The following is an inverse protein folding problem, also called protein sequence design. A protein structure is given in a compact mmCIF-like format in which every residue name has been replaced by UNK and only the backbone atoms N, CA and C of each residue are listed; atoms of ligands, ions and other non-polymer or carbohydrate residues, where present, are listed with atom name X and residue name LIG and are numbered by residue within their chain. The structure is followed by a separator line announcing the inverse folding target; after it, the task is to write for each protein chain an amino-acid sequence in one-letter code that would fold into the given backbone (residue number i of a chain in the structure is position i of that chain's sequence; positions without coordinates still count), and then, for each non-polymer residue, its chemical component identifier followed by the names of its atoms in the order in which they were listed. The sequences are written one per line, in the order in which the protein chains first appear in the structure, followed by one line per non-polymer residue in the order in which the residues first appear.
data_IF_782992191640
#
_entry.id   IF_782992191640
#
_cell.length_a   1.000
_cell.length_b   1.000
_cell.length_c   1.000
_cell.angle_alpha   90.00
_cell.angle_beta   90.00
_cell.angle_gamma   90.00
#
_symmetry.space_group_name_H-M   'P 1'
#
loop_
_entity.id
_entity.type
_entity.pdbx_description
1 polymer ?
#
# COMPACT_ATOMS: atom_id res chain seq x y z
N UNK A 1 -3.21 -12.09 1.52
CA UNK A 1 -2.56 -13.01 0.69
C UNK A 1 -1.96 -12.34 -0.31
N UNK A 2 -0.14 -12.15 -0.02
CA UNK A 2 0.40 -11.95 -0.65
C UNK A 2 0.49 -13.56 -1.73
N UNK A 3 -0.26 -13.38 -3.00
CA UNK A 3 -0.19 -14.52 -3.99
C UNK A 3 1.41 -14.37 -4.32
N UNK A 4 2.12 -15.54 -4.05
CA UNK A 4 3.87 -15.20 -4.53
C UNK A 4 3.78 -15.17 -6.05
N UNK A 5 2.98 -14.47 -6.50
CA UNK A 5 3.33 -14.67 -8.30
C UNK A 5 5.15 -14.63 -8.59
N UNK A 6 4.58 -14.89 -10.01
CA UNK A 6 6.25 -15.33 -10.63
C UNK A 6 7.44 -14.16 -10.53
N UNK A 7 8.32 -14.17 -10.05
CA UNK A 7 9.60 -13.67 -9.50
C UNK A 7 9.95 -12.73 -10.40
N UNK A 8 9.64 -11.23 -10.19
CA UNK A 8 9.76 -10.03 -11.13
C UNK A 8 11.42 -10.25 -11.94
N UNK A 9 12.22 -10.68 -10.88
CA UNK A 9 13.64 -10.93 -11.21
C UNK A 9 14.01 -12.14 -10.63
N UNK A 10 14.79 -13.10 -11.67
CA UNK A 10 16.08 -14.28 -10.95
C UNK A 10 16.67 -13.95 -12.03
N UNK A 11 17.97 -13.27 -10.68
CA UNK A 11 19.50 -13.10 -10.73
C UNK A 11 20.10 -14.17 -10.05
N UNK A 12 21.09 -14.98 -11.35
CA UNK A 12 22.10 -15.79 -10.70
C UNK A 12 23.69 -15.84 -11.38
N UNK A 13 24.56 -15.76 -10.17
CA UNK A 13 25.59 -15.29 -10.19
C UNK A 13 26.51 -16.25 -9.37
N UNK A 14 27.54 -16.77 -10.43
CA UNK A 14 28.15 -17.56 -9.13
C UNK A 14 28.24 -18.80 -8.28
N UNK A 15 26.29 -19.73 -8.62
CA UNK A 15 26.08 -20.61 -8.18
C UNK A 15 25.27 -20.07 -6.76
N UNK A 16 24.93 -18.80 -6.76
CA UNK A 16 24.19 -18.06 -6.11
C UNK A 16 23.09 -17.13 -6.98
N UNK A 17 21.86 -17.49 -6.50
CA UNK A 17 20.40 -17.50 -7.32
C UNK A 17 19.85 -16.36 -6.42
N UNK A 18 19.39 -15.34 -6.90
CA UNK A 18 18.83 -14.13 -5.91
C UNK A 18 16.98 -14.44 -6.85
N UNK A 19 15.97 -14.78 -6.01
CA UNK A 19 14.82 -14.44 -5.98
C UNK A 19 13.97 -13.03 -5.59
N UNK A 20 13.78 -12.32 -5.92
CA UNK A 20 12.84 -11.21 -5.40
C UNK A 20 11.57 -11.17 -6.18
N UNK A 21 10.84 -10.92 -5.23
CA UNK A 21 8.99 -11.19 -4.88
C UNK A 21 8.91 -9.28 -4.48
N UNK A 22 7.97 -8.70 -5.59
CA UNK A 22 7.80 -7.19 -4.94
C UNK A 22 6.31 -7.25 -5.24
N UNK A 23 5.66 -6.37 -4.16
CA UNK A 23 4.27 -5.87 -4.38
C UNK A 23 3.99 -4.49 -3.74
N UNK A 24 3.39 -3.95 -4.63
CA UNK A 24 3.09 -2.35 -4.49
C UNK A 24 1.95 -2.11 -4.81
N UNK A 25 1.27 -1.48 -3.89
CA UNK A 25 -0.08 -0.98 -3.75
C UNK A 25 -0.23 0.13 -3.58
N UNK A 26 -1.41 1.56 -4.54
CA UNK A 26 -1.40 2.93 -3.99
C UNK A 26 -2.70 2.98 -3.89
N UNK A 27 -3.26 3.58 -3.35
CA UNK A 27 -4.88 3.92 -3.14
C UNK A 27 -4.87 5.12 -2.59
N UNK A 28 -6.02 5.75 -2.38
CA UNK A 28 -6.74 6.61 -1.76
C UNK A 28 -8.10 6.52 -0.99
N UNK A 29 -7.99 6.83 0.21
CA UNK A 29 -8.98 6.42 1.53
C UNK A 29 -9.61 7.84 0.98
N UNK A 30 -10.99 7.39 0.32
CA UNK A 30 -11.72 8.78 -0.14
C UNK A 30 -12.91 9.45 1.02
N UNK A 31 -12.18 11.02 1.02
CA UNK A 31 -12.68 12.21 1.81
C UNK A 31 -14.34 11.94 1.90
N UNK A 32 -14.81 13.24 2.86
CA UNK A 32 -16.07 13.83 2.42
C UNK A 32 -15.99 14.87 1.78
N UNK A 33 -16.84 15.12 1.54
CA UNK A 33 -17.38 16.80 0.85
C UNK A 33 -17.84 17.32 2.15
N UNK A 34 -17.57 18.66 1.86
CA UNK A 34 -18.81 19.90 2.89
C UNK A 34 -19.79 19.84 2.95
N UNK A 35 -20.55 19.79 3.46
CA UNK A 35 -21.83 19.94 3.77
C UNK A 35 -22.69 21.40 4.19
N UNK A 36 -22.99 21.87 3.33
CA UNK A 36 -23.58 23.32 3.46
C UNK A 36 -25.17 22.75 3.64
N UNK A 37 -25.81 23.94 4.76
CA UNK A 37 -27.16 23.78 5.01
C UNK A 37 -27.29 25.34 5.26
N UNK A 38 -28.70 25.64 4.31
CA UNK A 38 -28.97 26.68 4.48
C UNK A 38 -30.20 26.91 5.07
N UNK A 39 -31.12 26.96 6.22
CA UNK A 39 -32.29 27.29 7.15
C UNK A 39 -32.80 28.87 7.02
N UNK A 40 -33.92 28.98 6.64
CA UNK A 40 -34.69 30.17 6.78
C UNK A 40 -35.22 29.93 7.92
N UNK A 41 -35.08 31.19 8.98
CA UNK A 41 -35.93 31.37 9.94
C UNK A 41 -36.39 33.09 10.29
N UNK A 42 -37.61 32.94 10.04
CA UNK A 42 -38.14 34.24 9.52
C UNK A 42 -37.81 35.20 8.65
N UNK A 43 -37.62 34.64 7.31
CA UNK A 43 -37.36 35.08 6.71
C UNK A 43 -35.76 35.53 6.66
N UNK A 44 -34.96 35.35 7.41
CA UNK A 44 -33.61 35.61 7.20
C UNK A 44 -32.82 33.99 6.78
N UNK A 45 -32.02 33.96 5.83
CA UNK A 45 -30.87 32.63 5.53
C UNK A 45 -29.65 32.84 6.78
N UNK A 46 -29.86 31.52 7.25
CA UNK A 46 -29.08 31.14 7.98
C UNK A 46 -28.23 29.53 7.48
N UNK A 47 -26.57 30.09 6.99
CA UNK A 47 -26.05 28.96 6.10
C UNK A 47 -25.72 28.65 7.26
N UNK A 48 -25.04 27.33 7.11
CA UNK A 48 -23.95 26.62 8.20
C UNK A 48 -23.23 25.82 7.21
N UNK A 49 -22.12 25.58 7.62
CA UNK A 49 -21.17 24.79 6.18
C UNK A 49 -20.39 24.49 7.78
N UNK A 50 -20.16 22.87 7.45
CA UNK A 50 -19.56 21.98 7.52
C UNK A 50 -18.54 21.62 6.61
N UNK A 51 -17.28 21.78 7.37
CA UNK A 51 -16.18 21.46 6.68
C UNK A 51 -16.18 19.99 6.73
N UNK A 52 -15.12 20.09 5.04
CA UNK A 52 -15.34 18.15 4.33
C UNK A 52 -13.73 17.88 5.02
N UNK A 53 -13.73 16.49 4.72
CA UNK A 53 -12.45 15.84 4.94
C UNK A 53 -11.73 15.49 3.70
N UNK A 54 -10.62 15.42 3.64
CA UNK A 54 -9.69 15.45 2.52
C UNK A 54 -9.63 14.34 2.90
N UNK A 55 -8.74 13.47 0.83
CA UNK A 55 -8.87 12.08 0.88
C UNK A 55 -7.32 12.05 1.12
N UNK A 56 -7.14 10.67 1.61
CA UNK A 56 -5.71 10.63 2.15
C UNK A 56 -5.11 9.43 1.32
N UNK A 57 -3.72 9.92 0.62
CA UNK A 57 -3.05 8.56 -0.13
C UNK A 57 -2.61 7.78 0.87
N UNK A 58 -2.38 6.37 0.51
CA UNK A 58 -1.92 5.59 1.18
C UNK A 58 -0.95 4.49 -0.16
N UNK A 59 0.50 4.80 0.14
CA UNK A 59 1.10 3.35 -0.40
C UNK A 59 2.17 2.69 0.03
N UNK A 60 1.77 1.29 -0.31
CA UNK A 60 2.27 0.46 0.86
C UNK A 60 3.55 -0.19 -0.71
N UNK A 61 4.55 -0.66 -0.04
CA UNK A 61 5.37 -1.35 -1.18
C UNK A 61 6.09 -2.65 0.19
N UNK A 62 6.34 -3.41 -0.20
CA UNK A 62 7.07 -4.73 -0.14
C UNK A 62 8.22 -5.30 -0.97
N UNK A 63 9.12 -5.61 -0.42
CA UNK A 63 9.88 -6.41 -1.71
C UNK A 63 10.94 -7.16 -0.76
N UNK A 64 10.65 -8.83 -1.17
CA UNK A 64 11.53 -9.89 -0.34
C UNK A 64 12.28 -10.31 -1.04
N UNK A 65 13.92 -10.55 -0.97
CA UNK A 65 14.57 -10.93 -1.47
C UNK A 65 15.38 -12.60 -1.18
N UNK A 66 15.23 -13.34 -1.81
CA UNK A 66 15.48 -15.44 -1.12
C UNK A 66 16.94 -15.01 -1.96
N UNK A 67 17.68 -15.21 -1.21
CA UNK A 67 19.49 -15.81 -1.31
C UNK A 67 19.34 -17.11 -1.67
N UNK A 68 19.93 -18.05 -2.71
CA UNK A 68 19.52 -19.51 -2.97
C UNK A 68 20.76 -19.88 -3.34
N UNK A 69 21.36 -20.52 -2.40
CA UNK A 69 23.14 -21.37 -2.85
C UNK A 69 22.57 -22.72 -2.78
N UNK A 70 23.61 -23.54 -3.69
CA UNK A 70 23.27 -25.07 -3.84
C UNK A 70 21.80 -25.73 -3.88
N UNK A 71 20.55 -24.57 -4.47
CA UNK A 71 19.37 -25.10 -4.48
C UNK A 71 18.53 -24.91 -2.93
N UNK A 72 19.04 -24.31 -2.09
CA UNK A 72 19.19 -24.23 -0.46
C UNK A 72 18.73 -22.51 -0.18
N UNK A 73 17.52 -22.03 0.43
CA UNK A 73 17.46 -20.36 0.92
C UNK A 73 18.62 -20.23 1.62
N UNK A 74 19.74 -19.60 1.79
CA UNK A 74 20.68 -19.44 3.00
C UNK A 74 20.30 -18.28 3.53
N UNK A 75 19.54 -17.32 2.84
CA UNK A 75 19.09 -15.96 3.69
C UNK A 75 18.21 -15.30 2.79
N UNK A 76 17.34 -14.91 3.64
CA UNK A 76 15.77 -13.60 2.91
C UNK A 76 16.19 -12.10 3.70
N UNK A 77 15.22 -11.32 2.77
CA UNK A 77 15.46 -9.99 3.09
C UNK A 77 14.39 -9.38 2.86
N UNK A 78 13.99 -8.57 4.02
CA UNK A 78 12.76 -7.43 3.19
C UNK A 78 12.67 -6.48 3.34
N UNK A 79 11.72 -5.54 2.43
CA UNK A 79 12.18 -4.16 2.32
C UNK A 79 10.66 -3.43 1.91
N UNK A 80 10.48 -2.49 2.62
CA UNK A 80 9.43 -1.84 2.70
C UNK A 80 8.18 -1.57 4.06
N UNK A 81 7.05 -1.29 3.74
CA UNK A 81 6.30 -1.12 4.95
C UNK A 81 4.97 -1.76 5.22
N UNK A 82 4.91 -2.73 4.02
CA UNK A 82 3.30 -3.36 3.87
C UNK A 82 3.48 -4.99 3.94
N UNK A 83 5.32 -5.63 4.55
CA UNK A 83 5.58 -6.88 4.10
C UNK A 83 4.72 -7.78 5.41
N UNK A 84 3.32 -8.27 4.86
CA UNK A 84 2.87 -9.40 5.81
C UNK A 84 3.59 -10.83 5.45
N UNK A 85 4.24 -11.68 6.72
CA UNK A 85 3.98 -12.67 6.87
C UNK A 85 2.63 -12.80 7.67
N UNK A 86 2.22 -14.22 6.75
CA UNK A 86 1.40 -15.23 7.70
C UNK A 86 1.77 -15.98 8.60
N UNK A 87 1.97 -15.94 9.76
CA UNK A 87 2.02 -17.07 10.58
C UNK A 87 0.80 -18.54 10.43
#
# INVERSE_FOLDING_TARGET
MAEEGIPQGSYEADGVRFLTYSRSEFGYIPGQPPVTTTTYIGGKAYTNTSGGTQAIPYAYSCTVTFTIVNKLITSWKHSGNACKSYD
#
